data_IF_166369033527
#
_entry.id   IF_166369033527
#
_cell.length_a   1.000
_cell.length_b   1.000
_cell.length_c   1.000
_cell.angle_alpha   90.00
_cell.angle_beta   90.00
_cell.angle_gamma   90.00
#
_symmetry.space_group_name_H-M   'P 1'
#
loop_
_entity.id
_entity.type
_entity.pdbx_description
1 polymer ?
#
# COMPACT_ATOMS: atom_id res chain seq x y z
N UNK A 1 2.25 11.63 10.43
CA UNK A 1 3.22 11.59 9.38
C UNK A 1 4.06 10.18 8.76
N UNK A 2 4.52 10.28 7.71
CA UNK A 2 4.53 9.47 6.80
C UNK A 2 6.00 9.07 6.56
N UNK A 3 5.92 7.74 6.14
CA UNK A 3 7.57 7.01 6.28
C UNK A 3 8.18 6.62 4.65
N UNK A 4 8.80 6.33 4.33
CA UNK A 4 9.52 5.54 3.45
C UNK A 4 9.05 4.06 3.52
N UNK A 5 8.06 3.61 2.51
CA UNK A 5 8.00 2.46 2.06
C UNK A 5 6.20 2.67 2.54
N UNK A 6 5.79 3.38 3.72
CA UNK A 6 4.45 3.67 3.66
C UNK A 6 3.64 3.79 1.77
N UNK A 7 2.27 3.33 2.15
CA UNK A 7 1.28 3.30 1.05
C UNK A 7 0.32 4.16 1.29
N UNK A 8 0.30 5.44 0.02
CA UNK A 8 -0.39 6.25 0.43
C UNK A 8 -1.16 6.64 -1.17
N UNK A 9 -2.23 7.28 -1.06
CA UNK A 9 -2.71 7.92 -2.19
C UNK A 9 -3.29 9.35 -1.48
N UNK A 10 -3.08 9.86 -3.04
CA UNK A 10 -3.16 11.52 -3.16
C UNK A 10 -4.74 12.24 -3.12
N UNK A 11 -4.67 12.78 -2.42
CA UNK A 11 -5.90 13.65 -2.00
C UNK A 11 -6.61 13.84 -2.94
N UNK A 12 -5.92 14.67 -4.51
CA UNK A 12 -6.43 15.34 -5.42
C UNK A 12 -6.70 14.75 -6.41
N UNK A 13 -5.57 13.89 -6.32
CA UNK A 13 -5.99 12.73 -8.34
C UNK A 13 -6.15 11.11 -7.57
N UNK A 14 -6.64 10.81 -6.56
CA UNK A 14 -7.36 9.73 -5.87
C UNK A 14 -5.94 8.54 -5.93
N UNK A 15 -5.33 9.01 -6.50
CA UNK A 15 -3.77 8.18 -7.30
C UNK A 15 -3.11 7.50 -5.88
N UNK A 16 -3.03 5.45 -5.76
CA UNK A 16 -2.43 5.47 -4.74
C UNK A 16 -0.76 5.01 -5.76
N UNK A 17 0.14 5.24 -3.82
CA UNK A 17 1.52 5.05 -4.29
C UNK A 17 2.05 4.80 -2.86
N UNK A 18 3.35 4.57 -3.15
CA UNK A 18 4.67 4.38 -1.84
C UNK A 18 5.45 5.30 -1.84
N UNK A 19 5.16 6.16 -0.47
CA UNK A 19 6.55 6.97 -0.38
C UNK A 19 7.57 6.59 -0.69
N UNK A 20 8.74 7.21 -1.37
CA UNK A 20 10.39 6.53 -1.90
C UNK A 20 11.12 7.44 -1.23
N UNK A 21 11.06 8.38 -0.69
CA UNK A 21 11.42 9.47 0.00
C UNK A 21 10.76 10.96 0.74
N UNK A 22 11.41 11.06 1.65
CA UNK A 22 11.31 12.33 2.80
C UNK A 22 12.01 13.14 2.79
N UNK A 23 11.67 14.21 2.29
CA UNK A 23 12.43 15.46 2.14
C UNK A 23 13.00 16.24 3.45
N UNK A 24 13.57 17.14 4.00
CA UNK A 24 14.12 18.19 4.14
C UNK A 24 13.35 18.28 6.12
N UNK A 25 14.16 19.00 6.64
CA UNK A 25 13.28 19.17 8.26
C UNK A 25 12.33 20.41 8.07
N UNK A 26 11.06 20.30 8.83
CA UNK A 26 10.05 20.39 8.18
C UNK A 26 9.54 22.09 7.79
N UNK A 27 8.67 22.30 6.72
CA UNK A 27 7.39 21.30 5.82
C UNK A 27 8.34 19.87 5.13
N UNK A 28 7.89 18.45 5.82
CA UNK A 28 8.28 17.39 5.28
C UNK A 28 7.72 17.41 3.64
N UNK A 29 8.35 17.11 2.84
CA UNK A 29 8.58 16.72 1.36
C UNK A 29 8.18 15.46 0.75
N UNK A 30 7.22 14.82 0.72
CA UNK A 30 7.47 13.15 0.52
C UNK A 30 7.25 13.35 -1.10
N UNK A 31 8.08 12.01 -1.70
CA UNK A 31 8.05 11.76 -2.68
C UNK A 31 7.48 10.90 -2.79
N UNK A 32 6.62 10.58 -3.80
CA UNK A 32 5.59 9.09 -3.86
C UNK A 32 5.59 8.59 -5.13
N UNK A 33 6.28 7.40 -5.25
CA UNK A 33 5.95 6.69 -6.57
C UNK A 33 4.39 5.85 -6.95
N UNK A 34 3.59 6.72 -7.91
CA UNK A 34 2.62 6.11 -8.05
C UNK A 34 2.51 4.67 -8.65
N UNK A 35 1.25 3.88 -8.38
CA UNK A 35 1.27 2.58 -8.75
C UNK A 35 0.48 2.68 -10.15
N UNK A 36 0.99 2.30 -11.18
CA UNK A 36 0.48 1.93 -12.75
C UNK A 36 -0.54 1.00 -12.88
N UNK A 37 -0.93 1.48 -14.21
CA UNK A 37 -2.26 0.82 -14.35
C UNK A 37 -1.96 -0.26 -15.09
N UNK A 38 -1.16 -0.03 -16.39
CA UNK A 38 -0.68 -0.74 -17.85
C UNK A 38 0.66 -0.71 -17.05
N UNK A 39 1.08 -2.25 -18.40
CA UNK A 39 2.23 -2.51 -18.86
C UNK A 39 2.41 -1.43 -19.62
N UNK A 40 4.13 -1.29 -19.38
CA UNK A 40 4.29 -0.21 -20.19
C UNK A 40 4.59 1.35 -20.21
N UNK A 41 3.78 1.93 -18.97
CA UNK A 41 3.69 3.42 -18.41
C UNK A 41 4.93 3.68 -17.56
N UNK A 42 5.68 4.88 -18.15
CA UNK A 42 6.60 5.46 -17.32
C UNK A 42 6.25 5.60 -15.81
N UNK A 43 7.05 5.04 -14.65
CA UNK A 43 6.89 5.32 -13.46
C UNK A 43 6.64 6.96 -13.28
N UNK A 44 5.42 7.17 -12.77
CA UNK A 44 5.55 8.52 -11.99
C UNK A 44 5.73 9.20 -10.79
N UNK A 45 6.57 9.57 -10.38
CA UNK A 45 7.08 10.35 -9.10
C UNK A 45 6.07 11.84 -8.69
N UNK A 46 5.99 11.85 -7.93
CA UNK A 46 4.68 12.89 -7.49
C UNK A 46 5.26 13.60 -6.01
N UNK A 47 5.85 14.45 -5.63
CA UNK A 47 5.59 15.37 -5.02
C UNK A 47 4.69 15.98 -3.85
N UNK A 48 4.85 15.59 -2.43
CA UNK A 48 3.54 16.15 -2.01
C UNK A 48 3.75 16.55 -0.58
N UNK A 49 3.40 17.61 0.37
CA UNK A 49 2.66 17.63 1.55
C UNK A 49 1.95 16.86 2.70
N UNK A 50 2.39 16.37 4.18
CA UNK A 50 1.48 15.46 4.66
C UNK A 50 -0.02 15.54 4.52
N UNK A 51 -0.45 16.73 4.33
CA UNK A 51 -2.16 16.60 4.90
C UNK A 51 -2.40 16.87 3.24
N UNK A 52 -2.05 16.45 2.10
CA UNK A 52 -2.46 16.30 1.04
C UNK A 52 -2.46 14.62 0.67
N UNK A 53 -1.89 13.75 1.72
CA UNK A 53 -1.69 12.33 1.07
C UNK A 53 -2.91 11.72 2.21
N UNK A 54 -3.35 10.71 1.93
CA UNK A 54 -4.15 9.79 2.96
C UNK A 54 -3.63 8.54 3.08
N UNK A 55 -3.94 7.25 4.04
CA UNK A 55 -4.14 5.83 3.79
C UNK A 55 -4.18 5.48 2.71
N UNK A 56 -4.04 4.89 2.13
CA UNK A 56 -4.13 3.73 1.17
C UNK A 56 -4.43 2.25 2.05
N UNK A 57 -5.18 1.32 1.54
CA UNK A 57 -5.15 0.06 2.06
C UNK A 57 -3.96 -0.84 1.41
N UNK A 58 -3.21 -1.63 2.65
CA UNK A 58 -2.21 -2.26 2.07
C UNK A 58 -2.84 -3.13 0.67
N UNK A 59 -2.38 -3.75 -0.62
CA UNK A 59 -2.86 -4.25 -0.87
C UNK A 59 -2.80 -5.86 -0.32
N UNK A 60 -3.46 -6.41 0.39
CA UNK A 60 -3.70 -7.51 0.86
C UNK A 60 -2.59 -9.03 0.01
N UNK A 61 -1.69 -9.17 0.48
CA UNK A 61 -1.04 -9.98 -0.13
C UNK A 61 -1.96 -11.16 -0.69
N UNK A 62 -2.39 -10.82 -1.97
CA UNK A 62 -3.64 -12.35 -2.64
C UNK A 62 -2.70 -13.52 -2.36
N UNK A 63 -3.25 -14.39 -1.61
CA UNK A 63 -3.32 -15.24 -1.26
C UNK A 63 -2.00 -16.50 -0.86
N UNK A 64 -2.21 -16.81 -0.18
CA UNK A 64 -1.92 -18.47 0.37
C UNK A 64 -3.04 -18.71 1.72
N UNK A 65 -4.31 -19.62 1.07
CA UNK A 65 -4.74 -20.72 1.49
C UNK A 65 -4.51 -20.81 3.02
N UNK A 66 -5.78 -20.35 3.51
CA UNK A 66 -6.41 -20.97 4.22
C UNK A 66 -7.63 -21.99 3.43
N UNK A 67 -6.86 -22.81 3.21
CA UNK A 67 -7.07 -24.11 2.86
C UNK A 67 -8.84 -24.58 3.65
N UNK A 68 -9.66 -24.39 2.76
CA UNK A 68 -11.26 -25.40 3.97
C UNK A 68 -10.49 -26.33 4.80
N UNK A 69 -10.43 -26.45 6.16
CA UNK A 69 -10.53 -27.57 7.02
C UNK A 69 -11.94 -27.49 6.94
N UNK A 70 -12.72 -28.16 6.07
CA UNK A 70 -12.68 -29.36 5.95
C UNK A 70 -11.77 -30.39 5.77
N UNK A 71 -11.80 -30.90 6.92
CA UNK A 71 -11.28 -32.45 7.03
C UNK A 71 -11.00 -32.89 8.82
N UNK A 72 -11.72 -33.65 9.47
CA UNK A 72 -12.72 -34.55 8.85
C UNK A 72 -13.31 -34.60 10.91
N UNK A 73 -14.39 -35.18 11.03
CA UNK A 73 -14.48 -36.33 12.68
C UNK A 73 -13.83 -37.59 12.81
N UNK A 74 -12.80 -37.19 13.65
CA UNK A 74 -12.63 -38.44 14.27
C UNK A 74 -13.09 -39.05 15.77
N UNK A 75 -13.92 -39.69 15.59
CA UNK A 75 -14.01 -41.07 16.64
C UNK A 75 -12.92 -41.44 17.68
N UNK A 76 -14.16 -41.72 19.04
CA UNK A 76 -13.02 -42.39 19.95
C UNK A 76 -13.92 -42.59 21.32
N UNK A 77 -14.39 -43.40 21.51
CA UNK A 77 -15.00 -43.95 22.97
C UNK A 77 -14.25 -44.22 23.99
N UNK A 78 -14.53 -43.75 25.03
CA UNK A 78 -13.82 -44.24 25.89
C UNK A 78 -14.84 -44.32 27.35
#
# INVERSE_FOLDING_TARGET
MWSEGDRVRDAKTGKAGCVVQVAGPAPFIYRVLLEQRGEGEPPVMIYRYGDQLRAAPAQAPGGRSKTRLNMCPCEGAG
#
